data_IF_547080501726
#
_entry.id   IF_547080501726
#
_cell.length_a   1.000
_cell.length_b   1.000
_cell.length_c   1.000
_cell.angle_alpha   90.00
_cell.angle_beta   90.00
_cell.angle_gamma   90.00
#
_symmetry.space_group_name_H-M   'P 1'
#
loop_
_entity.id
_entity.type
_entity.pdbx_description
1 polymer ?
#
# COMPACT_ATOMS: atom_id res chain seq x y z
N UNK A 1 17.62 -10.54 10.11
CA UNK A 1 18.03 -8.94 9.77
C UNK A 1 17.13 -8.78 9.60
N UNK A 2 16.92 -7.44 10.54
CA UNK A 2 16.03 -6.42 10.43
C UNK A 2 16.53 -5.08 9.12
N UNK A 3 15.50 -4.17 9.27
CA UNK A 3 15.76 -3.21 8.33
C UNK A 3 14.87 -2.14 8.98
N UNK A 4 14.79 -0.67 8.93
CA UNK A 4 13.86 0.10 8.71
C UNK A 4 14.22 1.67 7.83
N UNK A 5 12.98 1.89 7.86
CA UNK A 5 12.94 3.11 6.66
C UNK A 5 11.72 4.00 6.89
N UNK A 6 11.81 5.11 6.63
CA UNK A 6 10.74 6.25 6.57
C UNK A 6 10.25 6.73 5.32
N UNK A 7 8.80 6.65 5.27
CA UNK A 7 7.85 6.94 4.69
C UNK A 7 7.10 8.04 4.99
N UNK A 8 7.26 9.17 4.37
CA UNK A 8 6.26 10.69 4.68
C UNK A 8 6.61 10.85 5.90
N UNK A 9 7.87 10.56 6.83
CA UNK A 9 8.28 10.81 8.04
C UNK A 9 7.68 9.87 9.21
N UNK A 10 6.88 8.86 8.66
CA UNK A 10 6.08 7.63 9.28
C UNK A 10 7.31 6.44 9.35
N UNK A 11 8.16 5.85 10.55
CA UNK A 11 8.83 4.88 10.36
C UNK A 11 8.38 3.37 10.56
N UNK A 12 9.30 2.71 9.25
CA UNK A 12 8.62 1.32 9.31
C UNK A 12 9.76 0.55 9.38
N UNK A 13 9.26 -0.63 9.76
CA UNK A 13 10.37 -1.92 10.67
C UNK A 13 9.75 -2.96 9.22
N UNK A 14 10.95 -3.59 8.67
CA UNK A 14 10.49 -5.38 7.82
C UNK A 14 11.90 -6.02 8.44
N UNK A 15 11.15 -7.42 8.75
CA UNK A 15 12.23 -8.63 9.01
C UNK A 15 12.41 -9.13 7.64
N UNK A 16 13.12 -9.65 7.36
CA UNK A 16 13.65 -11.18 6.01
C UNK A 16 13.51 -12.29 7.19
N UNK A 17 12.34 -12.68 7.45
CA UNK A 17 12.19 -14.35 7.85
C UNK A 17 12.42 -15.36 6.88
N UNK A 18 13.16 -16.19 7.41
CA UNK A 18 14.06 -17.58 6.58
C UNK A 18 12.98 -18.31 6.84
N UNK A 19 11.75 -18.50 7.57
CA UNK A 19 10.51 -19.45 8.39
C UNK A 19 9.59 -19.07 7.57
N UNK A 20 9.05 -19.91 6.62
CA UNK A 20 7.73 -19.99 6.41
C UNK A 20 6.56 -20.20 7.25
N UNK A 21 5.67 -19.54 7.07
CA UNK A 21 4.68 -19.01 8.16
C UNK A 21 3.04 -19.13 7.11
N UNK A 22 1.81 -20.00 7.41
CA UNK A 22 1.19 -20.45 6.71
C UNK A 22 0.02 -19.04 6.58
N UNK A 23 0.29 -17.43 7.63
CA UNK A 23 -1.13 -16.73 7.81
C UNK A 23 0.07 -15.66 6.33
N UNK A 24 -1.13 -15.33 5.63
CA UNK A 24 -0.35 -14.22 4.16
C UNK A 24 -0.47 -12.83 5.08
N UNK A 25 -0.10 -11.89 4.52
CA UNK A 25 -0.45 -10.33 4.60
C UNK A 25 -2.15 -11.12 4.33
N UNK A 26 -2.92 -9.59 5.03
CA UNK A 26 -4.37 -9.39 5.04
C UNK A 26 -4.90 -7.56 4.89
N UNK A 27 -5.73 -7.41 4.24
CA UNK A 27 -6.19 -6.53 4.21
C UNK A 27 -6.70 -5.81 5.69
N UNK A 28 -7.02 -6.57 6.16
CA UNK A 28 -7.09 -5.96 8.04
C UNK A 28 -5.81 -4.87 8.65
N UNK A 29 -4.58 -5.23 8.34
CA UNK A 29 -3.97 -3.93 8.32
C UNK A 29 -3.40 -3.26 6.85
N UNK A 30 -3.70 -2.46 7.02
CA UNK A 30 -3.07 -1.68 5.91
C UNK A 30 -2.46 -0.38 6.05
N UNK A 31 -1.77 0.35 4.96
CA UNK A 31 -1.19 1.58 4.90
C UNK A 31 -2.07 2.62 4.09
N UNK A 32 -2.27 3.42 5.08
CA UNK A 32 -3.00 4.62 4.50
C UNK A 32 -2.37 5.88 3.80
N UNK A 33 -2.21 6.46 2.94
CA UNK A 33 -1.62 7.70 1.91
C UNK A 33 -2.36 8.39 1.84
N UNK A 34 -2.14 9.91 2.91
CA UNK A 34 -3.08 10.42 2.22
C UNK A 34 -2.06 11.48 0.85
N UNK A 35 -2.85 11.74 0.02
CA UNK A 35 -2.20 12.34 -1.45
C UNK A 35 -2.92 13.58 -1.24
N UNK A 36 -1.73 14.89 -1.74
CA UNK A 36 -2.35 16.49 -1.76
C UNK A 36 -2.86 16.77 -2.73
N UNK A 37 -2.29 15.90 -4.11
CA UNK A 37 -3.34 16.20 -5.38
C UNK A 37 -3.33 14.84 -6.34
N UNK A 38 -4.26 15.36 -7.05
CA UNK A 38 -4.53 14.73 -7.90
C UNK A 38 -3.91 13.81 -9.09
N UNK A 39 -3.05 14.66 -9.39
CA UNK A 39 -1.45 14.43 -9.96
C UNK A 39 -0.36 13.27 -8.92
N UNK A 40 -0.25 13.63 -7.56
CA UNK A 40 0.48 12.52 -6.65
C UNK A 40 -0.40 10.85 -6.47
N UNK A 41 -1.85 11.11 -6.88
CA UNK A 41 -2.84 9.84 -5.99
C UNK A 41 -2.64 8.77 -7.19
N UNK A 42 -2.99 9.49 -9.06
CA UNK A 42 -2.65 8.90 -9.98
C UNK A 42 -1.27 8.41 -10.47
N UNK A 43 -0.46 9.09 -9.45
CA UNK A 43 0.99 8.80 -9.60
C UNK A 43 1.23 7.11 -8.81
N UNK A 44 1.21 7.72 -7.39
CA UNK A 44 1.41 6.65 -6.38
C UNK A 44 0.37 5.38 -6.60
N UNK A 45 -1.20 5.81 -7.29
CA UNK A 45 -1.64 4.40 -7.54
C UNK A 45 -1.00 3.77 -8.39
N UNK A 46 -0.61 4.63 -10.08
CA UNK A 46 0.44 3.61 -11.02
C UNK A 46 1.32 3.04 -10.28
N UNK A 47 2.15 3.08 -9.43
CA UNK A 47 3.25 2.38 -9.37
C UNK A 47 3.13 1.31 -8.13
N UNK A 48 1.91 1.69 -7.26
CA UNK A 48 1.72 0.73 -6.43
C UNK A 48 0.69 -0.37 -7.16
N UNK A 49 -0.21 -0.36 -7.91
CA UNK A 49 -1.41 -1.25 -8.58
C UNK A 49 0.19 -2.12 -9.63
N UNK A 50 1.07 -1.88 -10.27
CA UNK A 50 1.90 -2.49 -11.02
C UNK A 50 2.42 -4.22 -10.29
N UNK A 51 1.67 -5.23 -11.20
CA UNK A 51 2.20 -5.93 -10.94
C UNK A 51 1.21 -6.70 -9.45
N UNK A 52 0.25 -5.98 -8.90
CA UNK A 52 -0.20 -6.28 -7.37
C UNK A 52 -1.70 -6.18 -7.62
N UNK A 53 -2.09 -6.15 -6.95
CA UNK A 53 -4.10 -6.66 -7.49
C UNK A 53 -4.77 -5.00 -7.24
N UNK A 54 -5.73 -4.47 -7.51
CA UNK A 54 -6.33 -3.71 -7.28
C UNK A 54 -7.66 -4.32 -6.57
N UNK A 55 -8.02 -3.68 -5.85
CA UNK A 55 -8.93 -4.21 -4.56
C UNK A 55 -9.96 -3.30 -4.72
N UNK A 56 -10.02 -1.97 -4.70
CA UNK A 56 -10.87 -0.74 -5.36
C UNK A 56 -10.41 0.13 -5.68
N UNK A 57 -10.49 0.47 -7.24
CA UNK A 57 -10.60 0.98 -8.36
C UNK A 57 -9.96 2.51 -7.96
N UNK A 58 -8.94 2.90 -8.70
CA UNK A 58 -9.10 4.92 -8.53
C UNK A 58 -10.68 5.57 -8.71
N UNK A 59 -11.48 5.60 -8.20
CA UNK A 59 -12.37 6.49 -8.29
C UNK A 59 -12.71 7.46 -7.71
N UNK A 60 -13.83 8.25 -7.78
CA UNK A 60 -14.86 8.96 -6.44
C UNK A 60 -15.27 8.26 -5.76
N UNK A 61 -15.43 8.50 -4.70
CA UNK A 61 -16.08 7.56 -3.70
C UNK A 61 -17.14 8.33 -2.73
N UNK A 62 -18.29 8.29 -1.94
CA UNK A 62 -18.95 9.05 -1.17
C UNK A 62 -17.84 9.95 0.00
N UNK A 63 -16.94 9.48 0.31
CA UNK A 63 -16.20 10.01 1.23
C UNK A 63 -14.67 11.17 0.86
N UNK A 64 -14.26 10.59 -0.43
CA UNK A 64 -13.51 11.16 -1.19
C UNK A 64 -13.36 11.51 -2.72
N UNK A 65 -13.08 12.53 -3.15
CA UNK A 65 -12.36 12.54 -4.67
C UNK A 65 -11.77 11.82 -5.47
N UNK A 66 -11.10 10.99 -4.64
CA UNK A 66 -10.29 9.50 -5.32
C UNK A 66 -9.88 9.18 -4.63
N UNK A 67 -10.00 7.73 -4.63
CA UNK A 67 -9.55 6.78 -3.48
C UNK A 67 -9.38 5.63 -4.24
N UNK A 68 -8.37 4.48 -4.25
CA UNK A 68 -7.73 3.46 -4.39
C UNK A 68 -7.22 2.59 -3.23
N UNK A 69 -7.42 1.24 -3.34
CA UNK A 69 -7.31 0.39 -2.57
C UNK A 69 -6.41 -0.67 -3.46
N UNK A 70 -4.97 -1.00 -3.47
CA UNK A 70 -3.86 -1.52 -4.12
C UNK A 70 -3.47 -2.92 -2.91
N UNK A 71 -3.52 -3.77 -3.37
CA UNK A 71 -2.72 -5.16 -2.62
C UNK A 71 -1.16 -4.85 -4.05
N UNK A 72 -0.11 -4.65 -3.64
CA UNK A 72 1.31 -4.05 -4.15
C UNK A 72 1.44 -5.68 -4.44
N UNK A 73 2.55 -6.01 -5.60
CA UNK A 73 3.28 -7.12 -5.76
C UNK A 73 4.03 -7.88 -5.00
N UNK A 74 4.26 -7.37 -3.34
CA UNK A 74 4.02 -8.55 -2.17
C UNK A 74 3.67 -8.72 -1.06
N UNK A 75 1.87 -8.44 -1.69
CA UNK A 75 1.03 -8.63 -0.88
C UNK A 75 0.96 -7.50 0.21
N UNK A 76 1.32 -6.38 0.02
CA UNK A 76 1.52 -5.67 1.24
C UNK A 76 -0.08 -4.52 0.70
N UNK A 77 -0.36 -4.22 1.42
CA UNK A 77 -2.26 -3.36 1.21
C UNK A 77 -2.18 -2.20 1.96
#
# INVERSE_FOLDING_TARGET
>A
MHATFSLNGQEFMCIGSYVKHEFPFTPSISLYINCDSEVEIDHVFGKLSEGGKVLMPLTAYPFSKKFAWVAHKFAVF
#
